data_IF_304902408091
#
_entry.id   IF_304902408091
#
_cell.length_a   1.000
_cell.length_b   1.000
_cell.length_c   1.000
_cell.angle_alpha   90.00
_cell.angle_beta   90.00
_cell.angle_gamma   90.00
#
_symmetry.space_group_name_H-M   'P 1'
#
loop_
_entity.id
_entity.type
_entity.pdbx_description
1 polymer ?
#
# COMPACT_ATOMS: atom_id res chain seq x y z
N UNK A 1 12.51 2.99 -2.49
CA UNK A 1 11.39 2.96 -2.76
C UNK A 1 10.10 2.21 -1.68
N UNK A 2 9.82 3.22 -0.82
CA UNK A 2 8.78 2.70 0.13
C UNK A 2 7.97 1.68 0.11
N UNK A 3 7.01 1.05 -1.13
CA UNK A 3 6.11 0.43 -1.65
C UNK A 3 7.47 -1.06 -1.70
N UNK A 4 7.93 -1.45 -1.53
CA UNK A 4 8.19 -2.98 -1.84
C UNK A 4 7.87 -4.01 -2.45
N UNK A 5 6.15 -4.26 -1.90
CA UNK A 5 5.53 -4.94 -2.88
C UNK A 5 4.92 -4.77 -4.31
N UNK A 6 5.10 -3.13 -4.69
CA UNK A 6 5.51 -3.06 -6.10
C UNK A 6 6.31 -3.36 -7.21
N UNK A 7 7.51 -3.28 -6.65
CA UNK A 7 8.82 -3.46 -6.79
C UNK A 7 8.59 -5.10 -7.36
N UNK A 8 8.61 -5.82 -5.78
CA UNK A 8 8.36 -6.87 -6.16
C UNK A 8 7.28 -7.87 -7.17
N UNK A 9 6.34 -6.91 -7.23
CA UNK A 9 5.35 -7.04 -8.02
C UNK A 9 5.80 -7.13 -9.86
N UNK A 10 6.48 -5.78 -10.19
CA UNK A 10 6.73 -5.78 -11.25
C UNK A 10 8.20 -6.55 -11.29
N UNK A 11 8.96 -7.10 -10.83
CA UNK A 11 9.93 -7.82 -10.57
C UNK A 11 9.39 -9.07 -11.19
N UNK A 12 8.63 -10.33 -10.74
CA UNK A 12 7.62 -11.12 -10.94
C UNK A 12 7.26 -11.31 -12.36
N UNK A 13 6.51 -10.41 -12.87
CA UNK A 13 6.00 -9.74 -13.83
C UNK A 13 6.57 -9.89 -15.18
N UNK A 14 7.93 -9.15 -14.90
CA UNK A 14 8.84 -9.19 -15.70
C UNK A 14 9.55 -11.21 -16.21
N UNK A 15 9.76 -11.89 -14.69
CA UNK A 15 9.67 -12.98 -14.35
C UNK A 15 8.81 -13.71 -15.37
N UNK A 16 7.99 -13.56 -15.69
CA UNK A 16 6.80 -14.37 -16.41
C UNK A 16 6.33 -13.55 -17.80
N UNK A 17 7.68 -12.72 -18.31
CA UNK A 17 7.78 -12.43 -19.61
C UNK A 17 7.05 -11.31 -20.23
N UNK A 18 6.10 -10.17 -18.82
CA UNK A 18 5.97 -9.26 -19.64
C UNK A 18 6.69 -8.51 -19.83
N UNK A 19 6.87 -7.62 -20.91
CA UNK A 19 7.50 -6.25 -21.47
C UNK A 19 6.90 -5.20 -20.72
N UNK A 20 7.42 -4.76 -19.64
CA UNK A 20 7.01 -3.80 -18.78
C UNK A 20 7.78 -1.97 -19.12
N UNK A 21 7.29 -1.22 -19.02
CA UNK A 21 7.20 0.58 -19.29
C UNK A 21 7.07 0.98 -18.23
N UNK A 22 7.64 1.55 -16.86
CA UNK A 22 7.55 2.17 -15.71
C UNK A 22 7.33 3.61 -15.93
N UNK A 23 6.66 4.62 -15.39
CA UNK A 23 6.13 5.87 -15.52
C UNK A 23 6.42 6.75 -14.48
N UNK A 24 7.19 7.14 -13.67
CA UNK A 24 7.53 7.81 -12.19
C UNK A 24 7.28 8.83 -11.88
N UNK A 25 5.18 9.41 -11.59
CA UNK A 25 5.66 10.32 -11.09
C UNK A 25 6.41 11.40 -10.41
N UNK A 26 7.35 10.64 -9.04
CA UNK A 26 8.09 11.18 -8.78
C UNK A 26 9.47 11.02 -8.65
N UNK A 27 10.57 11.42 -9.00
CA UNK A 27 11.92 11.26 -9.08
C UNK A 27 12.38 11.38 -7.58
N UNK A 28 12.19 10.28 -6.88
CA UNK A 28 12.44 10.04 -5.15
C UNK A 28 14.16 9.29 -5.61
N UNK A 29 15.01 9.72 -5.32
CA UNK A 29 16.67 9.17 -5.50
C UNK A 29 16.27 8.61 -3.62
N UNK A 30 16.05 7.77 -3.48
CA UNK A 30 16.01 7.14 -1.98
C UNK A 30 17.74 6.70 -2.08
N UNK A 31 18.67 7.15 -1.14
CA UNK A 31 19.92 6.55 -0.69
C UNK A 31 19.56 5.04 -0.34
N UNK A 32 18.65 4.58 0.35
CA UNK A 32 18.74 2.98 0.57
C UNK A 32 17.68 2.49 -0.94
N UNK A 33 18.19 1.71 -1.40
CA UNK A 33 17.16 0.88 -2.36
C UNK A 33 17.36 -0.90 -1.77
N UNK A 34 16.18 -1.07 -1.95
CA UNK A 34 15.75 -2.56 -2.18
C UNK A 34 16.61 -3.17 -3.11
N UNK A 35 17.15 -4.67 -3.18
CA UNK A 35 17.64 -5.14 -3.52
C UNK A 35 16.88 -5.99 -5.06
N UNK A 36 15.50 -5.92 -5.25
CA UNK A 36 14.62 -6.10 -5.93
C UNK A 36 14.35 -5.04 -6.58
N UNK A 37 14.86 -4.12 -6.60
CA UNK A 37 14.70 -2.25 -7.43
C UNK A 37 15.59 -2.73 -8.38
N UNK A 38 17.00 -3.17 -8.23
CA UNK A 38 17.85 -3.34 -9.30
C UNK A 38 17.85 -4.69 -10.24
N UNK A 39 17.15 -5.60 -9.58
CA UNK A 39 17.08 -6.58 -10.07
C UNK A 39 15.66 -6.39 -11.22
N UNK A 40 15.24 -4.83 -11.03
CA UNK A 40 14.19 -4.91 -12.30
C UNK A 40 14.75 -4.27 -13.93
N UNK A 41 14.47 -4.52 -14.64
CA UNK A 41 14.97 -4.90 -16.17
C UNK A 41 14.12 -3.11 -16.82
N UNK A 42 12.73 -3.23 -16.44
CA UNK A 42 12.37 -2.37 -17.58
C UNK A 42 12.60 -1.07 -17.36
N UNK A 43 12.70 0.23 -18.42
CA UNK A 43 13.03 0.95 -18.39
C UNK A 43 12.51 1.79 -18.06
N UNK A 44 12.28 2.77 -16.80
CA UNK A 44 11.86 4.02 -16.11
C UNK A 44 11.98 4.79 -16.77
N UNK A 45 10.85 5.77 -16.86
CA UNK A 45 10.89 7.07 -17.20
C UNK A 45 10.19 7.98 -15.70
N UNK A 46 11.05 8.89 -15.61
CA UNK A 46 10.32 9.63 -14.52
C UNK A 46 9.86 10.74 -15.26
N UNK A 47 8.39 11.54 -14.92
CA UNK A 47 8.18 12.57 -15.21
C UNK A 47 8.85 13.51 -15.12
N UNK A 48 8.50 14.92 -16.27
CA UNK A 48 9.17 16.20 -15.53
C UNK A 48 8.64 16.32 -14.04
N UNK A 49 9.73 16.72 -13.36
CA UNK A 49 9.22 17.36 -12.02
C UNK A 49 8.76 18.92 -11.29
N UNK A 50 7.45 18.79 -11.27
CA UNK A 50 7.01 20.25 -10.87
C UNK A 50 6.95 20.78 -9.27
N UNK A 51 6.56 21.82 -9.24
CA UNK A 51 7.11 22.17 -8.10
C UNK A 51 5.69 21.98 -6.86
N UNK A 52 5.24 21.69 -5.99
CA UNK A 52 3.92 21.34 -5.55
C UNK A 52 3.61 22.64 -5.91
N UNK A 53 2.00 22.34 -5.66
CA UNK A 53 0.71 23.52 -6.29
C UNK A 53 0.15 24.56 -5.23
N UNK A 54 0.80 24.30 -3.93
CA UNK A 54 0.87 25.42 -2.47
C UNK A 54 1.76 26.30 -2.49
N UNK A 55 3.34 25.82 -3.54
CA UNK A 55 4.40 26.87 -3.41
C UNK A 55 4.10 28.19 -4.13
N UNK A 56 3.07 28.25 -4.87
CA UNK A 56 3.08 29.57 -5.99
C UNK A 56 0.86 29.59 -6.08
N UNK A 57 0.95 31.04 -6.67
CA UNK A 57 -0.55 30.74 -6.82
C UNK A 57 -0.59 30.24 -8.13
N UNK A 58 -1.65 29.33 -8.43
CA UNK A 58 -1.63 28.80 -9.99
C UNK A 58 -1.43 29.29 -11.10
N UNK A 59 -1.57 30.08 -11.38
CA UNK A 59 -1.24 30.94 -13.11
C UNK A 59 0.18 30.89 -12.83
N UNK A 60 1.00 31.34 -12.01
CA UNK A 60 2.30 31.29 -11.54
C UNK A 60 2.86 30.18 -11.68
N UNK A 61 2.28 29.12 -10.86
CA UNK A 61 2.66 27.66 -11.20
C UNK A 61 2.74 27.06 -12.69
N UNK A 62 1.16 27.53 -13.19
CA UNK A 62 1.22 26.69 -14.21
C UNK A 62 2.21 27.53 -15.22
N UNK A 63 2.57 28.84 -15.28
CA UNK A 63 3.39 29.43 -16.53
C UNK A 63 5.23 28.90 -15.99
N UNK A 64 5.72 28.39 -14.40
CA UNK A 64 6.49 28.01 -14.54
C UNK A 64 6.89 26.28 -15.25
N UNK A 65 5.82 25.69 -15.23
CA UNK A 65 5.76 23.91 -15.29
C UNK A 65 5.24 23.43 -16.51
N UNK A 66 4.48 24.33 -17.02
CA UNK A 66 3.42 23.52 -18.58
C UNK A 66 4.76 23.71 -19.53
N UNK A 67 5.47 24.56 -19.72
CA UNK A 67 6.86 24.51 -20.69
C UNK A 67 6.91 23.16 -20.71
N UNK A 68 7.43 22.24 -19.76
CA UNK A 68 8.02 20.86 -19.67
C UNK A 68 7.39 19.99 -20.06
N UNK A 69 6.10 20.50 -20.14
CA UNK A 69 5.15 19.09 -20.97
C UNK A 69 5.01 19.65 -22.58
N UNK A 70 5.39 20.90 -22.72
CA UNK A 70 4.45 21.41 -24.45
C UNK A 70 4.77 20.50 -25.65
N UNK A 71 5.89 20.36 -25.69
CA UNK A 71 6.40 19.28 -26.83
C UNK A 71 5.08 18.04 -26.72
N UNK A 72 4.73 17.36 -25.70
CA UNK A 72 4.10 16.22 -25.81
C UNK A 72 2.63 16.67 -26.31
N UNK A 73 2.47 17.63 -25.17
CA UNK A 73 1.40 17.59 -25.70
C UNK A 73 0.86 18.50 -26.88
N UNK A 74 1.55 19.26 -27.53
CA UNK A 74 1.63 19.73 -29.05
C UNK A 74 1.30 18.23 -29.98
N UNK A 75 2.09 17.35 -29.57
CA UNK A 75 2.29 16.65 -30.69
C UNK A 75 0.74 15.86 -30.83
N UNK A 76 0.36 15.58 -29.86
CA UNK A 76 -0.88 15.03 -29.07
C UNK A 76 -2.24 16.02 -29.52
N UNK A 77 -2.09 17.01 -29.24
CA UNK A 77 -3.30 18.30 -30.07
C UNK A 77 -3.43 18.09 -31.82
N UNK A 78 -2.17 17.94 -32.61
CA UNK A 78 -1.86 17.53 -33.88
C UNK A 78 -2.10 16.29 -34.76
N UNK A 79 -2.11 15.38 -33.76
CA UNK A 79 -1.80 13.95 -33.98
C UNK A 79 -3.32 13.46 -33.19
N UNK A 80 -4.52 13.84 -32.29
CA UNK A 80 -5.35 13.25 -31.43
C UNK A 80 -6.52 14.62 -31.64
N UNK A 81 -6.57 15.45 -32.35
CA UNK A 81 -7.49 16.67 -31.57
C UNK A 81 -8.56 16.53 -30.73
N UNK A 82 -9.60 15.84 -31.26
CA UNK A 82 -10.45 15.27 -30.44
C UNK A 82 -10.63 14.82 -28.84
N UNK A 83 -9.40 13.94 -28.91
CA UNK A 83 -9.19 12.75 -27.70
C UNK A 83 -8.86 14.11 -27.03
N UNK A 84 -7.47 15.11 -27.01
CA UNK A 84 -6.51 15.74 -26.55
C UNK A 84 -7.90 17.13 -25.96
N UNK A 85 -9.16 17.83 -26.89
CA UNK A 85 -10.12 18.72 -26.13
C UNK A 85 -10.75 18.02 -25.43
N UNK A 86 -11.01 16.65 -25.65
CA UNK A 86 -12.48 16.01 -24.31
C UNK A 86 -11.47 15.90 -23.77
N UNK A 87 -10.63 15.59 -23.61
CA UNK A 87 -9.50 14.91 -22.01
C UNK A 87 -9.33 16.41 -21.17
N UNK A 88 -8.64 17.76 -22.04
CA UNK A 88 -8.89 18.56 -21.52
C UNK A 88 -10.11 19.30 -20.86
N UNK A 89 -11.62 19.44 -21.66
CA UNK A 89 -12.49 19.32 -21.15
C UNK A 89 -12.86 19.27 -20.06
N UNK A 90 -12.85 17.50 -19.96
CA UNK A 90 -12.80 16.88 -18.58
C UNK A 90 -12.05 17.46 -17.36
N UNK A 91 -10.82 16.86 -17.79
CA UNK A 91 -10.02 17.92 -16.72
C UNK A 91 -10.53 19.39 -15.93
N UNK A 92 -10.70 19.79 -17.17
CA UNK A 92 -11.58 21.19 -16.29
C UNK A 92 -12.51 20.60 -15.52
N UNK A 93 -13.32 20.42 -16.22
CA UNK A 93 -14.63 20.29 -15.47
C UNK A 93 -14.46 19.09 -14.27
N UNK A 94 -14.06 18.55 -13.89
CA UNK A 94 -13.15 18.07 -12.35
C UNK A 94 -13.07 18.75 -11.42
N UNK A 95 -11.67 19.87 -12.12
CA UNK A 95 -11.21 20.95 -11.54
C UNK A 95 -12.49 22.23 -10.84
N UNK A 96 -13.49 22.39 -11.45
CA UNK A 96 -14.33 22.92 -10.99
C UNK A 96 -15.15 22.32 -10.38
N UNK A 97 -15.73 21.07 -10.58
CA UNK A 97 -16.62 20.00 -9.64
C UNK A 97 -15.92 19.59 -8.61
N UNK A 98 -14.66 20.11 -8.45
CA UNK A 98 -14.19 19.20 -6.67
C UNK A 98 -13.60 20.27 -6.46
N UNK A 99 -13.63 21.31 -6.95
CA UNK A 99 -13.32 22.84 -6.58
C UNK A 99 -13.65 23.17 -5.07
N UNK A 100 -13.36 23.95 -4.20
CA UNK A 100 -13.60 23.94 -3.14
C UNK A 100 -14.30 25.51 -2.85
N UNK A 101 -14.64 26.35 -4.24
CA UNK A 101 -15.57 26.65 -4.75
C UNK A 101 -15.22 27.63 -6.31
N UNK A 102 -16.55 27.65 -6.86
CA UNK A 102 -17.04 27.95 -8.24
C UNK A 102 -15.29 29.08 -9.18
N UNK A 103 -14.87 29.69 -7.93
CA UNK A 103 -13.53 30.49 -8.48
C UNK A 103 -11.88 29.83 -7.99
N UNK A 104 -12.24 29.02 -7.47
CA UNK A 104 -10.94 27.62 -6.69
C UNK A 104 -11.42 26.35 -6.86
N UNK A 105 -10.67 26.52 -8.81
CA UNK A 105 -11.31 25.17 -8.71
C UNK A 105 -9.81 23.95 -8.28
N UNK A 106 -9.88 22.84 -8.04
CA UNK A 106 -9.19 21.77 -7.48
C UNK A 106 -7.66 21.76 -9.02
N UNK A 107 -6.93 22.47 -8.48
CA UNK A 107 -5.88 22.76 -9.68
C UNK A 107 -4.67 21.39 -9.97
N UNK A 108 -5.47 20.30 -9.02
CA UNK A 108 -4.50 19.04 -8.82
C UNK A 108 -4.93 18.67 -10.26
N UNK A 109 -6.06 18.61 -10.99
CA UNK A 109 -6.52 18.18 -12.04
C UNK A 109 -5.90 18.56 -13.21
N UNK A 110 -5.58 19.59 -13.49
CA UNK A 110 -4.98 20.26 -14.67
C UNK A 110 -3.36 19.66 -14.25
N UNK A 111 -2.67 19.62 -13.72
CA UNK A 111 -1.06 18.65 -13.66
C UNK A 111 -1.38 17.46 -13.34
N UNK A 112 -2.55 16.60 -13.25
CA UNK A 112 -2.80 15.28 -13.63
C UNK A 112 -2.63 15.01 -14.60
N UNK A 113 -3.45 16.23 -15.55
CA UNK A 113 -3.47 16.54 -17.15
C UNK A 113 -2.60 16.90 -17.82
N UNK A 114 -1.31 17.66 -17.46
CA UNK A 114 -0.22 17.61 -17.71
C UNK A 114 0.52 16.71 -17.65
N UNK A 115 0.77 16.10 -16.75
CA UNK A 115 1.47 14.64 -16.52
C UNK A 115 1.39 13.56 -17.62
N UNK A 116 -0.44 13.38 -18.11
CA UNK A 116 -0.75 12.50 -18.49
C UNK A 116 -0.83 12.50 -20.11
N UNK A 117 -0.43 13.97 -20.44
CA UNK A 117 0.23 14.06 -21.74
C UNK A 117 1.40 13.95 -22.12
N UNK A 118 2.69 13.91 -21.24
CA UNK A 118 3.55 13.14 -21.53
C UNK A 118 3.65 11.71 -21.49
N UNK A 119 3.02 11.17 -20.56
CA UNK A 119 2.60 9.73 -20.49
C UNK A 119 2.33 8.94 -21.95
N UNK A 120 1.34 9.92 -22.69
CA UNK A 120 0.09 9.19 -23.19
C UNK A 120 0.92 9.42 -24.91
N UNK A 121 2.01 10.67 -25.14
CA UNK A 121 2.77 10.87 -25.82
C UNK A 121 4.12 9.83 -26.13
N UNK A 122 4.34 9.35 -25.22
CA UNK A 122 5.50 8.36 -25.05
C UNK A 122 5.09 7.40 -25.47
N UNK A 123 3.72 6.97 -24.91
CA UNK A 123 3.36 5.64 -25.36
C UNK A 123 3.10 5.16 -26.80
N UNK A 124 2.61 6.86 -27.36
CA UNK A 124 2.03 6.44 -28.47
C UNK A 124 3.18 6.34 -29.69
N UNK A 125 4.35 6.67 -29.10
CA UNK A 125 5.80 6.91 -29.44
C UNK A 125 6.80 5.34 -29.75
N UNK A 126 6.33 4.96 -28.63
CA UNK A 126 6.64 3.60 -28.75
C UNK A 126 5.78 2.27 -29.55
N UNK A 127 4.68 2.50 -29.75
CA UNK A 127 3.72 1.68 -30.58
C UNK A 127 3.44 0.70 -30.02
N UNK A 128 4.18 -0.19 -28.71
CA UNK A 128 4.30 -1.05 -28.71
C UNK A 128 3.45 -1.69 -27.75
N UNK A 129 2.86 -0.43 -26.52
CA UNK A 129 2.17 -0.34 -25.47
C UNK A 129 0.85 -0.78 -25.94
N UNK A 130 0.15 -1.75 -25.10
CA UNK A 130 -1.28 -2.29 -25.20
C UNK A 130 -2.29 -2.07 -24.27
N UNK A 131 -2.20 -1.35 -22.84
CA UNK A 131 -2.38 -1.61 -21.52
C UNK A 131 -1.58 -0.54 -20.49
N UNK A 132 -2.62 0.18 -20.00
CA UNK A 132 -2.08 0.82 -18.97
C UNK A 132 -1.92 0.41 -17.67
N UNK A 133 -1.56 0.43 -16.89
CA UNK A 133 -1.51 0.06 -15.10
C UNK A 133 -1.09 1.07 -14.18
N UNK A 134 -1.79 1.20 -13.33
CA UNK A 134 -1.63 2.64 -11.89
C UNK A 134 -2.13 1.82 -10.91
N UNK A 135 -0.61 1.84 -9.51
CA UNK A 135 -1.09 1.70 -8.78
C UNK A 135 -1.58 2.94 -7.92
N UNK A 136 -2.35 2.85 -6.99
CA UNK A 136 -2.78 3.94 -6.17
C UNK A 136 -4.35 4.31 -7.00
N UNK A 137 -5.44 4.25 -6.34
CA UNK A 137 -6.71 4.63 -7.12
C UNK A 137 -6.94 6.67 -6.94
N UNK A 138 -5.84 7.33 -6.61
CA UNK A 138 -5.61 8.53 -6.20
C UNK A 138 -5.36 9.02 -7.59
N UNK A 139 -4.34 10.18 -7.51
CA UNK A 139 -3.78 11.16 -8.87
C UNK A 139 -3.33 9.80 -9.84
N UNK A 140 -2.36 8.56 -9.30
CA UNK A 140 -1.76 8.26 -10.13
C UNK A 140 -3.21 7.42 -11.07
N UNK A 141 -4.28 6.97 -10.92
CA UNK A 141 -5.04 6.60 -11.18
C UNK A 141 -5.96 7.61 -11.99
N UNK A 142 -6.31 9.06 -12.02
CA UNK A 142 -6.32 9.94 -12.41
C UNK A 142 -5.25 10.41 -13.83
N UNK A 143 -4.23 10.50 -14.00
CA UNK A 143 -3.36 10.22 -14.84
C UNK A 143 -3.18 9.32 -16.00
N UNK A 144 -3.54 7.82 -15.33
CA UNK A 144 -3.49 6.75 -16.36
C UNK A 144 -4.96 6.95 -16.74
N UNK A 145 -6.38 7.52 -16.53
CA UNK A 145 -7.43 7.51 -16.91
C UNK A 145 -7.35 8.75 -18.00
N UNK A 146 -6.39 9.24 -17.86
CA UNK A 146 -6.20 10.92 -18.68
C UNK A 146 -5.92 10.36 -20.18
N UNK A 147 -4.23 9.86 -19.57
CA UNK A 147 -3.79 8.96 -20.59
C UNK A 147 -3.71 8.34 -21.33
N UNK A 148 -4.69 7.65 -20.72
CA UNK A 148 -5.80 6.07 -21.70
C UNK A 148 -6.64 6.74 -22.92
N UNK A 149 -7.23 7.96 -22.03
CA UNK A 149 -8.08 9.35 -23.38
C UNK A 149 -7.59 9.54 -24.55
N UNK A 150 -6.58 9.88 -23.99
CA UNK A 150 -5.60 10.47 -24.82
C UNK A 150 -4.84 9.64 -26.04
N UNK A 151 -4.19 8.62 -25.33
CA UNK A 151 -3.53 7.76 -26.27
C UNK A 151 -4.70 6.70 -27.22
N UNK A 152 -6.09 6.55 -26.71
CA UNK A 152 -6.90 5.36 -26.77
C UNK A 152 -6.65 3.70 -26.15
N UNK A 153 -6.04 3.89 -25.37
CA UNK A 153 -5.71 2.64 -24.96
C UNK A 153 -6.50 2.26 -23.69
N UNK A 154 -6.76 1.10 -23.31
CA UNK A 154 -7.67 0.77 -21.80
C UNK A 154 -6.63 0.74 -20.98
N UNK A 155 -7.27 0.79 -19.38
CA UNK A 155 -6.54 0.93 -18.82
C UNK A 155 -6.93 0.19 -17.47
N UNK A 156 -5.97 -0.04 -16.14
CA UNK A 156 -6.41 -0.81 -15.04
C UNK A 156 -5.84 -0.08 -13.91
N UNK A 157 -6.00 -0.44 -13.07
CA UNK A 157 -5.25 0.09 -11.46
C UNK A 157 -5.76 -1.23 -10.33
N UNK A 158 -4.77 -0.88 -9.20
CA UNK A 158 -4.66 -1.61 -7.77
C UNK A 158 -5.04 -0.58 -7.14
N UNK A 159 -6.37 -0.43 -6.25
CA UNK A 159 -6.59 0.16 -5.72
C UNK A 159 -5.68 -0.64 -4.00
N UNK A 160 -5.54 0.71 -3.09
CA UNK A 160 -4.92 0.27 -1.62
C UNK A 160 -5.68 0.83 -0.80
N UNK A 161 -6.14 0.25 0.26
CA UNK A 161 -7.10 0.77 1.92
C UNK A 161 -6.94 2.35 1.75
N UNK A 162 -5.92 3.21 1.59
CA UNK A 162 -5.79 4.58 2.15
C UNK A 162 -6.52 5.51 1.19
N UNK A 163 -5.79 4.72 -0.18
CA UNK A 163 -6.49 5.81 -1.63
C UNK A 163 -8.12 5.34 -1.69
N UNK A 164 -8.79 4.25 -1.30
CA UNK A 164 -10.12 3.63 -1.41
C UNK A 164 -10.95 4.60 -0.16
N UNK A 165 -10.38 4.75 0.85
CA UNK A 165 -11.48 5.10 2.17
C UNK A 165 -11.06 6.88 2.49
N UNK A 166 -10.10 6.99 2.41
CA UNK A 166 -9.59 8.62 2.41
C UNK A 166 -10.26 9.40 1.14
N UNK A 167 -11.46 9.89 1.94
CA UNK A 167 -12.13 10.97 1.34
C UNK A 167 -11.72 11.85 0.20
N UNK A 168 -10.70 12.94 0.64
CA UNK A 168 -10.10 13.97 -0.11
C UNK A 168 -8.91 13.18 -1.03
N UNK A 169 -8.86 11.94 -1.31
CA UNK A 169 -8.05 11.43 -2.28
C UNK A 169 -8.93 10.92 -3.12
N UNK A 170 -10.14 10.65 -3.22
CA UNK A 170 -10.99 10.80 -4.38
C UNK A 170 -12.46 11.31 -4.29
N UNK A 171 -12.69 12.36 -4.28
CA UNK A 171 -13.47 13.13 -3.94
C UNK A 171 -14.91 12.89 -4.35
N UNK A 172 -16.12 13.08 -3.56
CA UNK A 172 -17.21 12.77 -4.42
C UNK A 172 -17.55 11.51 -4.89
N UNK A 173 -18.07 11.60 -6.51
CA UNK A 173 -17.93 10.50 -7.39
C UNK A 173 -16.60 9.82 -8.19
N UNK A 174 -15.80 10.57 -7.71
CA UNK A 174 -14.27 10.35 -8.43
C UNK A 174 -13.93 8.92 -8.29
N UNK A 175 -14.00 8.56 -7.67
CA UNK A 175 -13.58 7.12 -7.64
C UNK A 175 -14.29 6.08 -8.45
N UNK A 176 -15.85 6.13 -8.67
CA UNK A 176 -16.97 5.76 -8.85
C UNK A 176 -16.59 5.88 -10.77
N UNK A 177 -16.41 7.18 -11.14
CA UNK A 177 -16.00 7.47 -12.41
C UNK A 177 -14.81 6.51 -12.68
N UNK A 178 -13.52 6.66 -11.83
CA UNK A 178 -12.13 5.53 -12.24
C UNK A 178 -12.50 4.14 -12.95
N UNK A 179 -13.42 3.59 -11.79
CA UNK A 179 -14.20 2.47 -12.19
C UNK A 179 -14.85 2.28 -13.14
N UNK A 180 -15.88 3.02 -13.04
CA UNK A 180 -16.31 2.93 -14.42
C UNK A 180 -15.57 3.12 -16.04
N UNK A 181 -14.57 3.56 -16.03
CA UNK A 181 -13.55 3.64 -17.30
C UNK A 181 -13.07 2.48 -17.47
N UNK A 182 -12.23 2.23 -16.19
CA UNK A 182 -11.06 0.79 -16.11
C UNK A 182 -11.85 -0.11 -16.88
N UNK A 183 -10.58 -0.93 -17.29
CA UNK A 183 -11.28 -2.26 -17.77
C UNK A 183 -11.32 -3.70 -17.10
N UNK A 184 -10.17 -3.47 -15.49
CA UNK A 184 -10.43 -3.92 -14.14
C UNK A 184 -10.18 -3.00 -13.26
N UNK A 185 -10.43 -3.38 -11.80
CA UNK A 185 -9.54 -3.06 -10.86
C UNK A 185 -9.22 -4.10 -9.87
N UNK A 186 -8.03 -3.86 -9.37
CA UNK A 186 -7.57 -5.02 -8.81
C UNK A 186 -7.63 -4.59 -6.80
N UNK A 187 -7.57 -5.02 -6.27
CA UNK A 187 -7.47 -4.64 -4.50
C UNK A 187 -6.56 -5.98 -4.00
N UNK A 188 -5.83 -5.64 -2.64
CA UNK A 188 -5.19 -6.73 -2.12
C UNK A 188 -5.88 -7.10 -0.50
N UNK A 189 -7.16 -6.94 -0.47
CA UNK A 189 -7.91 -7.54 0.40
C UNK A 189 -9.20 -7.66 0.03
N UNK A 190 -10.05 -8.36 0.69
CA UNK A 190 -11.43 -8.48 0.20
C UNK A 190 -12.66 -7.79 0.67
N UNK A 191 -11.95 -7.26 1.93
CA UNK A 191 -12.74 -6.21 2.34
C UNK A 191 -12.80 -4.68 1.60
N UNK A 192 -11.78 -4.75 0.92
CA UNK A 192 -11.80 -3.27 -0.54
C UNK A 192 -12.77 -3.28 -1.48
N UNK A 193 -12.37 -5.10 -1.89
CA UNK A 193 -13.39 -5.52 -3.29
C UNK A 193 -14.21 -5.44 -2.68
N UNK A 194 -15.18 -6.01 -1.81
CA UNK A 194 -16.15 -5.51 -1.37
C UNK A 194 -16.85 -4.04 -1.31
N UNK A 195 -16.03 -3.71 -0.56
CA UNK A 195 -16.09 -1.83 -0.47
C UNK A 195 -16.55 -1.28 -2.00
N UNK A 196 -15.13 -1.42 -2.74
CA UNK A 196 -15.94 -1.38 -3.95
C UNK A 196 -16.75 -1.26 -4.85
N UNK A 197 -16.81 -2.81 -4.62
CA UNK A 197 -18.11 -2.99 -5.43
C UNK A 197 -19.47 -2.39 -5.10
N UNK A 198 -19.84 -1.97 -3.58
CA UNK A 198 -20.83 -1.29 -3.17
C UNK A 198 -21.07 -0.37 -3.48
N UNK A 199 -20.12 0.81 -4.83
CA UNK A 199 -20.12 2.23 -5.27
C UNK A 199 -20.80 1.32 -6.24
N UNK A 200 -21.39 0.28 -6.77
CA UNK A 200 -22.49 0.01 -7.87
C UNK A 200 -22.03 0.06 -9.32
N UNK A 201 -20.67 -0.13 -9.39
CA UNK A 201 -20.19 -0.24 -11.02
C UNK A 201 -20.16 -1.62 -11.32
N UNK A 202 -21.10 -1.86 -11.93
CA UNK A 202 -21.37 -3.63 -12.48
C UNK A 202 -20.88 -3.82 -14.32
N UNK A 203 -20.36 -2.68 -13.97
CA UNK A 203 -19.72 -3.24 -15.56
C UNK A 203 -18.13 -3.40 -15.58
N UNK A 204 -17.32 -2.98 -14.32
CA UNK A 204 -15.91 -3.48 -14.19
C UNK A 204 -15.88 -4.29 -12.95
N UNK A 205 -14.81 -5.56 -13.74
CA UNK A 205 -14.76 -6.30 -12.76
C UNK A 205 -13.71 -5.89 -11.90
N UNK A 206 -13.79 -6.22 -10.48
CA UNK A 206 -12.39 -5.71 -9.30
C UNK A 206 -12.34 -7.28 -8.91
N UNK A 207 -10.89 -7.20 -9.06
CA UNK A 207 -10.72 -8.76 -8.46
C UNK A 207 -9.54 -8.39 -7.15
N UNK A 208 -9.47 -9.39 -6.24
CA UNK A 208 -9.01 -9.07 -4.81
C UNK A 208 -8.05 -10.12 -4.81
N UNK A 209 -6.42 -9.86 -4.84
CA UNK A 209 -5.27 -10.46 -5.47
C UNK A 209 -4.38 -9.66 -4.21
N UNK A 210 -4.08 -10.74 -3.30
CA UNK A 210 -3.45 -10.49 -1.83
C UNK A 210 -1.76 -10.12 -2.34
N UNK A 211 -1.34 -8.93 -1.66
CA UNK A 211 0.53 -8.81 -1.71
C UNK A 211 1.17 -10.61 -1.84
N UNK A 212 1.61 -10.95 -2.43
CA UNK A 212 2.53 -11.94 -1.70
C UNK A 212 3.93 -11.56 -1.02
N UNK A 213 4.22 -12.33 -0.67
CA UNK A 213 5.75 -12.22 0.37
C UNK A 213 6.25 -13.83 -0.19
N UNK A 214 7.71 -13.50 -0.58
CA UNK A 214 8.61 -14.66 -0.72
C UNK A 214 8.57 -14.86 0.64
N UNK A 215 7.89 -16.40 1.06
CA UNK A 215 7.95 -17.10 2.33
C UNK A 215 9.16 -17.88 2.74
N UNK A 216 10.04 -17.78 1.16
CA UNK A 216 11.46 -18.76 1.78
C UNK A 216 12.46 -17.91 2.69
N UNK A 217 12.42 -16.22 2.39
CA UNK A 217 13.14 -15.64 2.92
C UNK A 217 12.89 -15.35 4.40
N UNK A 218 11.54 -15.84 4.88
CA UNK A 218 10.85 -15.96 6.41
C UNK A 218 10.57 -17.42 6.90
N UNK A 219 12.06 -17.81 7.13
CA UNK A 219 12.10 -18.98 8.05
C UNK A 219 11.74 -18.89 9.16
N UNK A 220 11.16 -19.85 9.92
CA UNK A 220 11.29 -19.97 11.09
C UNK A 220 12.40 -20.24 11.81
N UNK A 221 12.70 -19.57 13.40
CA UNK A 221 13.85 -20.06 14.37
C UNK A 221 14.23 -21.30 13.87
N UNK A 222 15.36 -21.91 14.08
CA UNK A 222 15.54 -23.84 13.62
C UNK A 222 14.87 -24.09 15.51
N UNK A 223 14.53 -25.34 15.69
CA UNK A 223 14.47 -25.81 16.53
C UNK A 223 15.14 -26.14 17.62
N UNK A 224 16.12 -25.99 17.33
CA UNK A 224 17.07 -25.81 18.90
C UNK A 224 17.42 -24.84 19.60
N UNK A 225 16.81 -23.69 18.55
CA UNK A 225 16.68 -22.17 19.69
C UNK A 225 15.74 -21.82 20.77
N UNK A 226 16.58 -21.64 21.78
CA UNK A 226 16.13 -21.12 23.03
C UNK A 226 15.25 -19.90 22.80
N UNK A 227 13.94 -19.86 23.73
CA UNK A 227 13.31 -18.77 23.59
C UNK A 227 13.79 -17.48 24.90
N UNK A 228 13.85 -16.36 24.26
CA UNK A 228 14.28 -15.27 25.13
C UNK A 228 13.82 -15.57 26.81
N UNK A 229 15.09 -15.89 27.90
CA UNK A 229 15.17 -15.52 28.80
C UNK A 229 13.76 -14.62 29.19
N UNK A 230 13.60 -13.38 28.84
CA UNK A 230 12.95 -12.35 28.92
C UNK A 230 11.66 -12.34 27.29
N UNK A 231 10.40 -12.42 27.38
CA UNK A 231 9.58 -12.78 26.66
C UNK A 231 9.31 -11.52 25.69
N UNK A 232 9.85 -11.38 24.73
CA UNK A 232 9.89 -9.69 23.70
C UNK A 232 8.71 -9.90 22.88
N UNK A 233 7.92 -9.01 22.75
CA UNK A 233 7.05 -8.52 21.96
C UNK A 233 7.36 -7.30 21.26
N UNK A 234 7.63 -7.94 19.80
CA UNK A 234 8.17 -7.14 18.76
C UNK A 234 6.48 -6.50 17.87
N UNK A 235 6.64 -5.24 17.87
CA UNK A 235 6.29 -4.41 17.30
C UNK A 235 7.08 -3.85 15.93
N UNK A 236 6.28 -3.45 14.76
CA UNK A 236 6.82 -2.86 13.59
C UNK A 236 5.95 -2.26 12.38
N UNK A 237 6.80 -0.58 12.63
CA UNK A 237 5.71 -0.09 11.72
C UNK A 237 6.13 1.40 11.68
N UNK A 238 5.56 2.23 10.96
CA UNK A 238 6.01 3.99 10.96
C UNK A 238 4.83 4.32 11.89
N UNK A 239 6.00 5.40 12.16
CA UNK A 239 4.93 6.03 13.31
C UNK A 239 3.89 7.01 13.35
N UNK A 240 2.95 6.38 12.63
CA UNK A 240 1.57 6.95 12.08
C UNK A 240 0.35 6.29 13.01
N UNK A 241 -0.54 7.07 13.10
CA UNK A 241 -1.81 6.74 13.83
C UNK A 241 -2.64 5.59 13.65
N UNK A 242 -2.92 5.01 12.33
CA UNK A 242 -3.12 3.83 11.84
C UNK A 242 -2.55 2.64 12.70
N UNK A 243 -1.20 2.36 13.13
CA UNK A 243 -0.47 1.75 13.56
C UNK A 243 -0.85 0.79 15.03
N UNK A 244 -1.91 2.03 16.25
CA UNK A 244 -2.20 2.11 17.29
C UNK A 244 -0.99 1.99 18.26
N UNK A 245 0.31 2.15 17.97
CA UNK A 245 1.34 2.06 19.48
C UNK A 245 1.16 2.87 20.86
N UNK A 246 0.06 3.89 20.45
CA UNK A 246 -0.44 4.64 22.14
C UNK A 246 -1.26 3.48 22.90
N UNK A 247 -2.11 2.53 21.91
CA UNK A 247 -2.58 1.84 22.34
C UNK A 247 -1.84 0.32 22.48
N UNK A 248 -0.74 0.11 22.15
CA UNK A 248 0.35 -0.69 22.83
C UNK A 248 0.96 -0.53 24.19
N UNK A 249 1.51 0.84 23.93
CA UNK A 249 2.02 1.43 25.17
C UNK A 249 1.01 1.14 26.33
N UNK A 250 0.20 1.20 26.50
CA UNK A 250 -1.46 1.34 27.18
C UNK A 250 -1.39 -0.09 28.10
N UNK A 251 -1.21 -1.10 26.96
CA UNK A 251 -1.22 -2.55 26.90
C UNK A 251 -0.43 -2.66 27.86
N UNK A 252 1.28 -2.01 27.35
CA UNK A 252 2.67 -2.64 28.53
C UNK A 252 2.17 -2.01 29.95
N UNK A 253 1.59 -1.08 30.08
CA UNK A 253 1.22 -0.27 31.16
C UNK A 253 0.70 -1.40 32.25
N UNK A 254 -0.59 -1.82 31.45
CA UNK A 254 -1.82 -3.08 32.11
C UNK A 254 -0.71 -4.49 32.44
N UNK A 255 -0.12 -4.05 31.74
CA UNK A 255 0.90 -5.70 31.95
C UNK A 255 2.27 -5.55 33.04
N UNK A 256 2.62 -4.65 33.07
CA UNK A 256 3.46 -4.24 34.34
C UNK A 256 2.49 -3.95 35.19
N UNK A 257 1.73 -3.65 35.68
CA UNK A 257 0.81 -3.28 37.01
C UNK A 257 0.43 -5.07 37.24
N UNK A 258 0.22 -5.56 36.42
CA UNK A 258 -0.15 -7.19 36.22
C UNK A 258 0.75 -7.95 36.77
N UNK A 259 2.06 -7.46 36.67
CA UNK A 259 3.49 -8.12 37.18
C UNK A 259 4.16 -8.88 36.31
N UNK A 260 3.89 -8.76 35.24
CA UNK A 260 4.25 -9.50 33.42
C UNK A 260 5.80 -9.19 33.48
N UNK A 261 6.88 -9.87 33.55
CA UNK A 261 7.77 -9.53 33.24
C UNK A 261 8.20 -9.99 31.45
N UNK A 262 8.47 -8.87 30.73
CA UNK A 262 8.56 -9.01 29.02
C UNK A 262 9.45 -7.67 28.41
N UNK A 263 9.93 -7.71 27.55
CA UNK A 263 9.99 -6.17 26.62
C UNK A 263 9.77 -6.42 25.64
N UNK A 264 9.25 -4.51 25.19
CA UNK A 264 7.96 -4.73 23.84
C UNK A 264 9.35 -3.56 23.17
N UNK A 265 9.64 -4.41 21.61
CA UNK A 265 10.74 -3.86 21.00
C UNK A 265 9.78 -2.99 19.81
N UNK A 266 9.44 -1.86 19.81
CA UNK A 266 9.12 -1.28 18.44
C UNK A 266 9.89 -0.53 17.82
N UNK A 267 10.03 -1.29 16.70
CA UNK A 267 10.53 -0.76 15.25
C UNK A 267 9.96 0.32 14.36
N UNK A 268 10.55 1.41 13.75
CA UNK A 268 9.86 1.84 12.56
C UNK A 268 10.89 3.28 12.51
N UNK A 269 10.00 3.92 11.29
CA UNK A 269 10.38 4.97 10.78
C UNK A 269 9.50 6.08 11.79
N UNK A 270 10.05 7.31 11.12
CA UNK A 270 9.74 8.67 12.16
C UNK A 270 7.97 8.46 11.64
N UNK A 271 7.50 9.33 12.28
CA UNK A 271 6.03 9.77 12.12
C UNK A 271 5.18 11.20 12.94
N UNK A 272 4.03 11.36 12.19
CA UNK A 272 3.13 12.25 13.32
C UNK A 272 3.20 12.14 14.78
N UNK A 273 3.13 10.48 15.23
CA UNK A 273 2.70 10.00 16.09
C UNK A 273 4.13 9.89 16.93
N UNK A 274 4.88 10.02 16.45
CA UNK A 274 6.61 10.08 17.52
C UNK A 274 6.62 10.29 18.72
N UNK A 275 6.68 11.50 18.57
CA UNK A 275 6.36 12.66 20.11
C UNK A 275 5.26 11.81 20.98
N UNK A 276 4.34 11.41 20.77
CA UNK A 276 3.02 11.47 21.39
C UNK A 276 3.48 9.58 22.37
N UNK A 277 4.01 9.05 21.09
CA UNK A 277 4.28 7.83 21.62
C UNK A 277 5.41 8.44 22.60
N UNK A 278 6.83 8.86 22.42
CA UNK A 278 7.88 9.07 23.27
C UNK A 278 7.00 9.95 25.07
N UNK A 279 6.40 10.45 24.54
CA UNK A 279 5.99 11.00 25.73
C UNK A 279 5.05 10.42 26.58
N UNK A 280 4.24 9.36 26.40
CA UNK A 280 3.60 8.19 26.68
C UNK A 280 4.65 7.21 27.78
N UNK A 281 5.83 6.99 27.01
CA UNK A 281 6.50 5.98 27.78
C UNK A 281 6.75 6.98 29.04
N UNK A 282 7.46 7.87 28.32
CA UNK A 282 7.85 8.70 29.94
C UNK A 282 6.56 8.70 30.66
N UNK A 283 5.55 9.37 30.40
CA UNK A 283 4.31 9.99 31.54
C UNK A 283 3.58 8.70 32.43
N UNK A 284 4.14 6.57 31.84
CA UNK A 284 3.27 6.08 32.40
C UNK A 284 4.86 5.10 32.39
N UNK A 285 6.51 5.43 32.90
CA UNK A 285 7.44 5.27 33.41
C UNK A 285 7.58 3.65 33.04
N UNK A 286 7.80 3.67 31.89
CA UNK A 286 7.80 2.53 30.99
C UNK A 286 8.97 1.92 29.80
N UNK A 287 10.50 3.04 30.35
CA UNK A 287 11.69 2.73 29.35
C UNK A 287 12.20 1.90 29.87
N UNK A 288 12.22 0.70 30.78
CA UNK A 288 12.70 -0.06 31.25
C UNK A 288 11.98 -1.34 30.80
N UNK A 289 11.06 -1.22 29.97
CA UNK A 289 10.11 -2.53 29.28
C UNK A 289 9.92 -2.28 27.93
N UNK A 290 9.81 -0.82 27.37
CA UNK A 290 9.30 -0.20 26.12
C UNK A 290 10.34 0.09 25.48
N UNK A 291 11.10 -0.44 24.39
CA UNK A 291 12.29 0.31 23.93
C UNK A 291 11.87 0.92 21.97
N UNK A 292 12.08 2.07 21.44
CA UNK A 292 12.17 2.24 20.36
C UNK A 292 12.80 2.30 19.52
N UNK A 293 13.30 1.62 18.12
CA UNK A 293 14.34 0.99 17.83
C UNK A 293 14.15 1.62 16.05
N UNK A 294 15.11 2.57 15.75
CA UNK A 294 15.36 3.11 14.04
C UNK A 294 14.56 1.75 12.65
N UNK A 295 14.31 2.62 11.87
CA UNK A 295 14.34 1.44 10.84
C UNK A 295 15.38 0.61 10.73
N UNK A 296 15.27 -0.48 10.37
CA UNK A 296 16.22 -1.26 9.93
C UNK A 296 15.84 -2.06 8.65
N UNK A 297 16.70 -2.80 7.64
CA UNK A 297 16.94 -3.46 6.64
C UNK A 297 15.74 -4.29 6.39
N UNK A 298 15.62 -5.15 5.10
CA UNK A 298 14.76 -6.27 5.35
C UNK A 298 14.95 -7.58 6.13
N UNK A 299 16.61 -7.78 5.29
CA UNK A 299 17.45 -8.58 6.15
C UNK A 299 17.88 -8.95 7.65
N UNK A 300 17.85 -7.78 8.04
CA UNK A 300 18.16 -7.79 9.76
C UNK A 300 16.57 -7.62 10.66
N UNK A 301 15.79 -7.39 9.68
CA UNK A 301 14.21 -7.01 10.19
C UNK A 301 14.12 -8.96 10.13
N UNK A 302 13.93 -10.01 9.49
CA UNK A 302 14.04 -11.59 9.40
C UNK A 302 14.62 -11.84 10.78
N UNK A 303 16.04 -10.87 11.18
CA UNK A 303 16.54 -11.88 12.29
C UNK A 303 16.22 -11.28 13.58
N UNK A 304 15.45 -9.80 13.40
CA UNK A 304 14.49 -10.09 14.93
C UNK A 304 13.25 -10.20 15.12
N UNK A 305 12.47 -10.79 13.46
CA UNK A 305 11.44 -11.83 14.20
C UNK A 305 11.45 -13.11 15.00
N UNK A 306 12.93 -13.97 14.25
CA UNK A 306 13.24 -14.77 14.65
C UNK A 306 13.67 -14.76 16.46
N UNK A 307 14.33 -13.47 16.74
CA UNK A 307 14.14 -13.00 18.66
C UNK A 307 13.59 -13.06 19.19
N UNK A 308 12.49 -12.57 18.54
CA UNK A 308 10.85 -12.41 19.26
C UNK A 308 10.17 -13.26 19.70
N UNK A 309 9.27 -13.32 21.14
CA UNK A 309 8.16 -14.35 21.25
C UNK A 309 7.13 -14.37 20.72
N UNK A 310 6.50 -13.10 20.50
CA UNK A 310 5.42 -12.72 19.52
C UNK A 310 6.06 -11.46 19.11
N UNK A 311 4.72 -11.44 18.14
CA UNK A 311 4.30 -9.80 17.06
C UNK A 311 2.96 -9.14 17.82
N UNK A 312 2.99 -7.82 17.62
CA UNK A 312 1.88 -6.98 18.43
C UNK A 312 1.76 -5.70 17.64
N UNK A 313 0.55 -6.11 16.64
CA UNK A 313 0.56 -4.47 16.00
C UNK A 313 -1.37 -4.26 16.42
N UNK A 314 -1.44 -3.46 16.97
CA UNK A 314 -2.88 -3.21 17.39
C UNK A 314 -3.17 -1.92 16.48
N UNK A 315 -3.50 -2.22 14.68
CA UNK A 315 -4.22 -1.48 13.69
C UNK A 315 -5.31 -0.60 13.98
N UNK A 316 -5.71 0.91 14.03
CA UNK A 316 -6.44 1.46 13.59
C UNK A 316 -7.13 1.85 13.13
N UNK A 317 -8.48 2.27 12.70
CA UNK A 317 -9.01 2.96 11.97
C UNK A 317 -8.90 4.72 11.91
N UNK A 318 -8.13 5.68 11.32
CA UNK A 318 -7.49 6.72 11.86
C UNK A 318 -8.73 7.66 11.43
N UNK A 319 -9.08 9.05 12.10
CA UNK A 319 -10.21 10.03 12.07
C UNK A 319 -10.56 10.42 11.04
N UNK A 320 -9.70 10.19 9.83
CA UNK A 320 -9.61 10.55 8.54
C UNK A 320 -9.81 9.53 7.81
N UNK A 321 -10.44 8.15 8.16
CA UNK A 321 -10.41 7.28 7.96
C UNK A 321 -9.37 6.04 6.82
N UNK A 322 -8.05 7.14 7.26
CA UNK A 322 -6.72 6.01 6.80
C UNK A 322 -6.91 4.57 7.89
N UNK A 323 -6.63 3.81 6.87
CA UNK A 323 -6.61 2.47 7.50
C UNK A 323 -5.03 1.73 6.61
N UNK A 324 -4.79 0.13 7.36
CA UNK A 324 -4.19 -0.85 6.23
C UNK A 324 -5.14 -1.49 5.82
N UNK A 325 -4.64 -2.01 4.48
CA UNK A 325 -5.57 -3.38 4.42
C UNK A 325 -5.27 -4.61 5.42
N UNK A 326 -4.24 -5.14 4.75
CA UNK A 326 -3.26 -6.52 5.90
C UNK A 326 -1.81 -5.72 6.05
N UNK A 327 -1.22 -5.21 7.14
CA UNK A 327 0.17 -4.98 6.93
C UNK A 327 0.95 -6.06 6.56
N UNK A 328 2.43 -5.23 5.97
CA UNK A 328 3.08 -6.95 5.79
C UNK A 328 3.56 -7.06 6.26
N UNK A 329 4.60 -6.44 7.55
CA UNK A 329 4.59 -6.90 8.56
C UNK A 329 4.03 -7.88 9.51
N UNK A 330 2.55 -8.04 9.12
CA UNK A 330 1.80 -8.93 10.10
C UNK A 330 2.17 -10.39 9.08
N UNK A 331 1.76 -10.42 7.46
CA UNK A 331 2.59 -11.73 7.03
C UNK A 331 4.10 -11.81 7.20
N UNK A 332 4.65 -11.15 7.46
CA UNK A 332 6.08 -11.71 7.89
C UNK A 332 6.49 -12.65 8.67
N UNK A 333 6.08 -11.54 10.48
CA UNK A 333 5.81 -12.09 11.42
C UNK A 333 5.28 -13.83 11.26
N UNK A 334 3.87 -13.92 10.64
CA UNK A 334 2.96 -15.33 10.88
C UNK A 334 4.24 -16.27 9.66
N UNK A 335 4.69 -16.01 8.80
CA UNK A 335 5.86 -16.29 7.89
C UNK A 335 7.01 -16.73 8.69
N UNK A 336 6.97 -16.16 9.62
CA UNK A 336 8.72 -16.66 10.85
C UNK A 336 8.17 -17.39 11.67
N UNK A 337 7.25 -17.58 11.88
CA UNK A 337 6.15 -18.88 13.27
C UNK A 337 6.13 -17.64 13.99
N UNK A 338 5.53 -16.91 14.21
CA UNK A 338 5.73 -15.89 15.34
C UNK A 338 4.22 -15.64 15.32
N UNK A 339 3.74 -16.15 17.07
CA UNK A 339 1.78 -16.04 17.22
C UNK A 339 1.95 -14.39 17.46
N UNK A 340 0.64 -14.33 16.41
CA UNK A 340 0.58 -12.69 16.25
C UNK A 340 -0.40 -12.28 16.93
N UNK A 341 -0.91 -11.22 17.61
CA UNK A 341 -1.94 -10.25 18.02
C UNK A 341 -2.10 -8.93 17.36
N UNK A 342 -3.44 -8.78 16.90
CA UNK A 342 -4.03 -7.83 16.49
C UNK A 342 -5.34 -7.11 16.40
N UNK A 343 -5.74 -6.33 15.60
CA UNK A 343 -7.53 -6.12 15.55
C UNK A 343 -8.08 -6.61 14.64
N UNK A 344 -9.71 -6.76 15.13
CA UNK A 344 -10.25 -6.92 14.08
C UNK A 344 -10.99 -5.86 13.21
N UNK A 345 -10.48 -5.29 12.13
CA UNK A 345 -10.98 -4.55 11.18
C UNK A 345 -9.77 -4.57 10.14
N UNK A 346 -10.44 -4.15 9.23
CA UNK A 346 -10.23 -3.80 7.53
C UNK A 346 -9.94 -5.50 7.45
N UNK A 347 -8.86 -5.56 6.56
CA UNK A 347 -8.58 -6.90 5.98
C UNK A 347 -7.91 -8.29 6.73
N UNK A 348 -7.65 -7.62 8.08
CA UNK A 348 -6.54 -8.23 9.11
C UNK A 348 -7.42 -9.50 9.61
N UNK A 349 -9.34 -9.50 9.20
CA UNK A 349 -9.47 -10.48 9.64
C UNK A 349 -9.33 -11.55 8.46
N UNK A 350 -8.81 -11.71 7.47
CA UNK A 350 -8.31 -12.56 6.56
C UNK A 350 -7.50 -13.49 6.61
N UNK A 351 -6.59 -12.72 7.08
CA UNK A 351 -5.33 -13.01 7.37
C UNK A 351 -5.51 -13.96 8.75
N UNK A 352 -5.81 -12.98 9.57
CA UNK A 352 -6.05 -13.77 11.04
C UNK A 352 -7.50 -14.40 11.47
N UNK A 353 -7.35 -15.91 11.43
CA UNK A 353 -8.48 -16.18 12.43
C UNK A 353 -8.12 -16.31 13.99
N UNK A 354 -9.20 -15.45 14.62
CA UNK A 354 -9.14 -15.66 15.91
C UNK A 354 -9.17 -16.93 16.73
N UNK A 355 -7.83 -17.46 17.87
CA UNK A 355 -7.48 -18.72 18.35
C UNK A 355 -7.29 -19.65 17.49
N UNK A 356 -7.22 -19.48 16.10
CA UNK A 356 -6.57 -20.07 15.37
C UNK A 356 -5.18 -20.09 15.06
N UNK A 357 -4.77 -19.47 14.00
CA UNK A 357 -3.79 -18.95 13.82
C UNK A 357 -3.00 -17.86 14.36
N UNK A 358 -3.42 -17.05 15.62
CA UNK A 358 -3.31 -15.47 16.07
C UNK A 358 -4.55 -14.92 16.89
N UNK A 359 -4.50 -13.99 17.71
CA UNK A 359 -5.71 -13.40 18.22
C UNK A 359 -5.61 -12.04 17.44
N UNK A 360 -7.02 -12.04 17.65
CA UNK A 360 -7.70 -10.49 17.30
C UNK A 360 -8.71 -10.14 18.70
N UNK A 361 -8.35 -8.46 18.44
CA UNK A 361 -8.69 -7.53 19.55
C UNK A 361 -9.77 -6.38 19.26
N UNK A 362 -10.34 -5.66 19.93
CA UNK A 362 -11.34 -4.79 19.02
C UNK A 362 -9.89 -3.65 19.18
N UNK A 363 -10.19 -2.64 18.25
CA UNK A 363 -9.27 -1.54 17.80
C UNK A 363 -9.77 -0.76 18.93
N UNK A 364 -8.12 0.23 19.55
CA UNK A 364 -8.45 1.32 20.45
C UNK A 364 -8.79 0.93 22.11
N UNK A 365 -8.85 -0.88 22.05
CA UNK A 365 -9.02 -1.23 23.31
C UNK A 365 -7.54 -2.18 23.80
N UNK A 366 -6.97 -1.08 24.68
CA UNK A 366 -5.62 -1.61 25.54
C UNK A 366 -5.36 -2.46 26.57
N UNK A 367 -6.84 -2.86 27.37
CA UNK A 367 -7.59 -3.82 28.10
C UNK A 367 -7.42 -5.34 27.52
N UNK A 368 -8.18 -5.41 25.96
CA UNK A 368 -8.47 -6.39 25.15
C UNK A 368 -6.94 -6.58 24.98
N UNK A 369 -5.86 -5.89 24.67
CA UNK A 369 -4.42 -6.21 23.93
C UNK A 369 -4.14 -6.61 24.65
N UNK A 370 -4.06 -6.30 26.36
CA UNK A 370 -3.36 -6.91 27.22
C UNK A 370 -3.57 -8.13 27.60
N UNK A 371 -4.84 -8.22 27.56
CA UNK A 371 -5.44 -10.00 28.03
C UNK A 371 -4.54 -11.15 26.56
N UNK A 372 -5.00 -10.43 25.23
CA UNK A 372 -4.29 -11.33 24.74
C UNK A 372 -2.93 -11.46 24.16
N UNK A 373 -2.59 -10.22 25.04
CA UNK A 373 -0.44 -10.60 24.81
C UNK A 373 -0.33 -11.62 25.99
N UNK A 374 -1.17 -11.42 27.48
CA UNK A 374 -1.21 -12.02 28.76
C UNK A 374 -0.91 -13.52 28.73
N UNK A 375 -1.98 -14.01 27.44
CA UNK A 375 -2.41 -15.46 27.12
C UNK A 375 -1.50 -15.92 26.48
N UNK A 376 -0.96 -14.85 25.71
CA UNK A 376 0.36 -15.54 24.92
C UNK A 376 1.50 -15.99 25.43
N UNK A 377 1.77 -14.56 26.20
CA UNK A 377 3.08 -15.17 27.88
C UNK A 377 2.75 -16.16 28.71
N UNK A 378 1.81 -16.33 28.88
CA UNK A 378 1.34 -17.42 29.85
C UNK A 378 1.34 -19.00 29.32
N UNK A 379 1.30 -19.02 28.14
CA UNK A 379 1.01 -20.31 27.83
C UNK A 379 1.30 -20.67 26.14
N UNK A 380 3.41 -20.88 26.63
CA UNK A 380 3.87 -21.81 25.68
C UNK A 380 3.45 -22.24 24.36
N UNK A 381 2.79 -23.38 24.90
CA UNK A 381 2.13 -24.45 24.07
C UNK A 381 1.48 -23.79 22.72
N UNK A 382 0.12 -22.87 22.85
CA UNK A 382 -0.36 -21.95 22.34
C UNK A 382 0.10 -21.17 21.68
N UNK A 383 1.36 -20.59 22.25
CA UNK A 383 1.89 -19.54 21.18
C UNK A 383 2.34 -20.45 20.13
N UNK A 384 3.46 -21.90 20.37
CA UNK A 384 3.69 -22.68 18.98
C UNK A 384 2.63 -23.07 18.30
N UNK A 385 1.50 -23.38 18.49
CA UNK A 385 0.11 -24.00 17.78
C UNK A 385 -0.17 -22.99 16.64
N UNK A 386 -0.35 -21.63 16.75
CA UNK A 386 -0.59 -20.67 16.89
C UNK A 386 0.34 -19.84 15.55
N UNK A 387 1.35 -20.04 15.86
CA UNK A 387 2.93 -19.71 14.80
C UNK A 387 2.67 -20.94 13.91
N UNK A 388 2.90 -21.71 14.03
CA UNK A 388 2.92 -23.02 12.87
C UNK A 388 1.52 -22.81 11.63
N UNK A 389 0.39 -22.40 12.53
CA UNK A 389 -0.92 -22.53 11.88
C UNK A 389 -1.13 -21.00 10.75
N UNK A 390 -0.07 -20.05 11.58
CA UNK A 390 0.21 -18.75 10.95
C UNK A 390 1.16 -19.31 9.50
N UNK A 391 1.99 -19.67 9.80
CA UNK A 391 2.93 -19.83 8.77
C UNK A 391 2.06 -20.67 7.62
N UNK A 392 1.19 -21.81 8.22
CA UNK A 392 0.84 -22.55 7.30
C UNK A 392 -0.23 -21.44 6.31
N UNK A 393 -1.30 -20.43 6.76
CA UNK A 393 -1.86 -20.00 6.28
C UNK A 393 -1.41 -18.84 5.06
N UNK A 394 -0.23 -18.41 5.99
CA UNK A 394 0.38 -17.18 4.99
C UNK A 394 1.13 -18.04 3.47
N UNK A 395 1.88 -18.91 3.77
CA UNK A 395 2.34 -20.40 2.55
C UNK A 395 1.05 -20.47 1.64
N UNK A 396 0.02 -20.52 1.71
CA UNK A 396 -1.06 -20.86 1.33
C UNK A 396 -1.74 -19.79 0.41
N UNK A 397 -2.41 -19.17 1.01
CA UNK A 397 -2.87 -17.74 0.80
C UNK A 397 -1.60 -16.45 0.13
N UNK A 398 -0.83 -16.00 0.69
CA UNK A 398 0.11 -14.82 0.61
C UNK A 398 1.65 -14.94 -0.48
N UNK A 399 1.71 -16.81 -0.61
CA UNK A 399 2.96 -17.30 -1.54
C UNK A 399 2.86 -15.59 -2.67
N UNK A 400 3.98 -15.53 -2.96
CA UNK A 400 4.17 -14.14 -3.69
C UNK A 400 3.93 -14.51 -5.64
N UNK A 401 4.59 -15.99 -5.54
CA UNK A 401 4.82 -16.86 -7.18
C UNK A 401 3.46 -17.16 -7.06
N UNK A 402 2.71 -17.18 -6.52
CA UNK A 402 0.90 -17.91 -6.64
C UNK A 402 0.03 -17.00 -7.26
N UNK A 403 0.48 -15.88 -5.84
CA UNK A 403 -0.82 -14.93 -6.32
C UNK A 403 -0.10 -13.83 -7.74
N UNK A 404 1.38 -13.79 -8.04
CA UNK A 404 1.25 -12.86 -8.90
C UNK A 404 1.10 -13.57 -10.65
N UNK A 405 0.67 -14.96 -10.35
CA UNK A 405 -0.06 -15.62 -11.74
C UNK A 405 -1.33 -15.11 -11.85
N UNK A 406 -1.75 -14.52 -10.77
CA UNK A 406 -3.81 -13.93 -10.60
C UNK A 406 -3.67 -12.73 -11.88
N UNK A 407 -2.89 -11.62 -10.99
CA UNK A 407 -2.38 -10.87 -11.91
C UNK A 407 -2.10 -10.79 -13.12
N UNK A 408 -0.95 -11.59 -13.34
CA UNK A 408 -0.41 -11.86 -15.08
C UNK A 408 -1.49 -12.35 -16.12
N UNK A 409 -2.41 -13.38 -15.03
CA UNK A 409 -3.37 -14.08 -16.32
C UNK A 409 -4.16 -12.88 -16.71
N UNK A 410 -4.43 -12.00 -15.46
CA UNK A 410 -5.44 -10.43 -15.97
C UNK A 410 -4.76 -9.54 -17.19
N UNK A 411 -3.62 -9.61 -17.55
CA UNK A 411 -2.37 -9.03 -18.22
C UNK A 411 -2.98 -9.60 -19.67
N UNK A 412 -2.96 -10.69 -19.61
CA UNK A 412 -2.49 -11.55 -21.00
C UNK A 412 -3.78 -11.17 -21.31
N UNK A 413 -5.28 -11.01 -20.40
CA UNK A 413 -6.64 -11.31 -21.31
C UNK A 413 -6.41 -10.42 -22.05
N UNK A 414 -6.03 -8.85 -21.24
CA UNK A 414 -6.48 -7.48 -21.82
C UNK A 414 -5.60 -7.50 -23.17
N UNK A 415 -4.27 -8.28 -23.23
CA UNK A 415 -3.72 -8.23 -24.52
C UNK A 415 -4.02 -8.80 -25.26
N UNK A 416 -4.49 -10.00 -25.19
CA UNK A 416 -5.24 -10.96 -25.84
C UNK A 416 -6.35 -10.54 -26.98
N UNK A 417 -7.43 -9.72 -25.87
CA UNK A 417 -8.53 -8.74 -26.32
C UNK A 417 -8.26 -8.04 -27.38
N UNK A 418 -7.32 -7.45 -27.22
CA UNK A 418 -6.62 -6.06 -27.78
C UNK A 418 -6.68 -6.93 -29.57
N UNK A 419 -5.65 -7.70 -29.37
CA UNK A 419 -5.25 -8.69 -30.74
C UNK A 419 -6.52 -8.71 -31.69
N UNK A 420 -7.42 -9.56 -31.04
CA UNK A 420 -9.04 -10.09 -31.51
C UNK A 420 -10.13 -8.35 -31.89
N UNK A 421 -9.71 -7.29 -31.52
CA UNK A 421 -10.88 -6.40 -31.85
C UNK A 421 -9.35 -5.23 -32.88
N UNK A 422 -8.71 -5.94 -33.34
CA UNK A 422 -7.45 -4.65 -34.30
C UNK A 422 -7.66 -5.88 -35.07
N UNK A 423 -7.85 -6.88 -35.52
CA UNK A 423 -8.55 -8.01 -36.56
C UNK A 423 -10.09 -7.68 -37.47
#
# INVERSE_FOLDING_TARGET
MSETFIANEIYLLEQLGLKLRLFSILDRRDPQRHAVVDAIRAPVHYLPQVTPLDEAPFPVWLSRNSPKFFGGHWRLLKSRPINYARTMLEALRLAFKHGKAPWRPETGFIKEFLQAGDIAHRVLAAGSIRHLHSHFCHSATTVAMFASRLCGLPFSFTAHAKDIYVEALNPGDLLRTKLRRAKFAVTCVKANQEHLASLGVKKTPIYNIYHGLDTRLFAPRDGAAEEPATPVALSVGRMVDKKGFPVLIEACRLLKERGYRFRCRIIGGPGPCERRVVSLIRELELEDIVTLEPPVTQEELREVYRQATLFVLPCQISDNNDRDGIPNVLVEAMASELPVVSTNISGIPELIEHGVNGLLTPQKDASALADAVAKLLDAPALRRDLGVAAREKVRRLFDAESNILALHRLFLDCLNGAERAGN
#
